data_IF_377056031463
#
_entry.id   IF_377056031463
#
_cell.length_a   1.000
_cell.length_b   1.000
_cell.length_c   1.000
_cell.angle_alpha   90.00
_cell.angle_beta   90.00
_cell.angle_gamma   90.00
#
_symmetry.space_group_name_H-M   'P 1'
#
loop_
_entity.id
_entity.type
_entity.pdbx_description
1 polymer ?
#
# COMPACT_ATOMS: atom_id res chain seq x y z
N UNK A 1 17.80 15.24 21.23
CA UNK A 1 17.48 15.49 20.06
C UNK A 1 18.13 15.20 19.03
N UNK A 2 19.30 14.91 18.99
CA UNK A 2 19.58 13.92 17.33
C UNK A 2 19.85 12.61 17.74
N UNK A 3 19.83 12.08 19.06
CA UNK A 3 20.11 10.32 19.60
C UNK A 3 18.43 10.30 19.42
N UNK A 4 17.10 11.47 20.01
CA UNK A 4 16.62 10.56 19.75
C UNK A 4 15.40 10.48 18.36
N UNK A 5 15.83 11.48 17.31
CA UNK A 5 15.70 11.44 16.20
C UNK A 5 16.30 10.49 15.29
N UNK A 6 17.30 9.92 15.37
CA UNK A 6 17.96 9.08 15.01
C UNK A 6 17.10 7.44 15.34
N UNK A 7 16.84 7.28 16.82
CA UNK A 7 15.94 6.24 17.42
C UNK A 7 14.97 6.20 16.76
N UNK A 8 14.16 7.17 16.75
CA UNK A 8 12.60 7.72 16.43
C UNK A 8 12.82 7.09 14.77
N UNK A 9 13.32 7.29 13.93
CA UNK A 9 13.62 7.22 12.28
C UNK A 9 14.10 5.88 11.82
N UNK A 10 14.95 5.34 13.15
CA UNK A 10 15.03 3.56 12.94
C UNK A 10 13.92 3.04 12.95
N UNK A 11 13.28 3.11 14.06
CA UNK A 11 11.76 2.65 14.07
C UNK A 11 11.35 2.11 13.32
N UNK A 12 10.53 3.89 12.78
CA UNK A 12 10.05 4.17 11.47
C UNK A 12 10.28 2.90 10.21
N UNK A 13 11.17 3.27 10.06
CA UNK A 13 11.92 2.14 9.06
C UNK A 13 11.84 0.63 9.31
N UNK A 14 11.94 0.32 10.48
CA UNK A 14 11.85 -1.66 11.29
C UNK A 14 10.32 -1.46 10.72
N UNK A 15 9.36 -0.97 11.12
CA UNK A 15 7.98 -0.82 10.95
C UNK A 15 7.81 -1.09 9.66
N UNK A 16 7.96 -0.70 8.66
CA UNK A 16 7.71 -0.09 7.28
C UNK A 16 8.16 -1.48 6.44
N UNK A 17 9.56 -1.65 6.62
CA UNK A 17 10.21 -2.95 6.02
C UNK A 17 9.41 -4.25 6.56
N UNK A 18 9.04 -4.48 8.03
CA UNK A 18 8.57 -5.42 8.27
C UNK A 18 6.93 -5.52 7.79
N UNK A 19 6.12 -4.48 7.41
CA UNK A 19 4.88 -4.19 6.58
C UNK A 19 4.49 -4.59 5.44
N UNK A 20 5.61 -4.19 4.34
CA UNK A 20 5.57 -4.51 3.14
C UNK A 20 5.14 -6.03 2.40
N UNK A 21 6.63 -6.77 3.14
CA UNK A 21 6.70 -8.24 2.78
C UNK A 21 5.29 -9.38 3.47
N UNK A 22 4.57 -8.47 4.24
CA UNK A 22 3.33 -9.06 4.56
C UNK A 22 2.06 -8.76 3.77
N UNK A 23 2.59 -7.50 3.01
CA UNK A 23 1.12 -7.85 1.99
C UNK A 23 1.37 -8.44 0.74
N UNK A 24 2.53 -8.54 0.40
CA UNK A 24 3.21 -9.96 -0.42
C UNK A 24 2.89 -11.03 -0.37
N UNK A 25 2.83 -11.36 1.06
CA UNK A 25 2.41 -12.51 1.62
C UNK A 25 1.10 -12.80 1.41
N UNK A 26 0.40 -11.69 1.58
CA UNK A 26 -1.30 -11.88 1.64
C UNK A 26 -1.89 -11.69 0.18
N UNK A 27 -1.30 -11.00 -0.46
CA UNK A 27 -1.50 -10.79 -2.25
C UNK A 27 -1.27 -12.14 -3.25
N UNK A 28 0.02 -12.80 -2.67
CA UNK A 28 0.71 -14.18 -3.01
C UNK A 28 -0.32 -14.90 -2.92
N UNK A 29 -0.71 -15.53 -1.73
CA UNK A 29 -1.70 -16.44 -0.96
C UNK A 29 -2.94 -16.29 -1.68
N UNK A 30 -3.30 -14.63 -2.05
CA UNK A 30 -4.65 -14.55 -3.05
C UNK A 30 -4.36 -15.04 -4.24
N UNK A 31 -3.13 -15.54 -4.54
CA UNK A 31 -2.84 -15.94 -6.31
C UNK A 31 -2.28 -14.78 -7.20
N UNK A 32 -1.97 -13.41 -6.45
CA UNK A 32 -2.48 -11.91 -7.64
C UNK A 32 -0.78 -12.01 -7.91
N UNK A 33 0.25 -12.47 -6.83
CA UNK A 33 1.75 -12.80 -7.16
C UNK A 33 2.25 -13.98 -6.99
N UNK A 34 3.90 -14.19 -7.77
CA UNK A 34 4.03 -15.60 -8.08
C UNK A 34 3.95 -16.27 -6.54
N UNK A 35 3.77 -17.61 -6.49
CA UNK A 35 3.77 -18.42 -5.27
C UNK A 35 5.20 -18.33 -4.25
N UNK A 36 6.29 -17.51 -4.85
CA UNK A 36 7.66 -17.57 -4.56
C UNK A 36 7.44 -16.47 -2.81
N UNK A 37 6.62 -15.52 -2.99
CA UNK A 37 6.46 -14.82 -1.90
C UNK A 37 5.63 -15.26 -1.06
N UNK A 38 4.75 -15.99 -1.41
CA UNK A 38 4.22 -17.37 0.30
C UNK A 38 4.92 -17.83 0.42
N UNK A 39 6.51 -18.28 0.32
CA UNK A 39 7.16 -19.07 1.07
C UNK A 39 7.76 -18.59 2.17
N UNK A 40 7.56 -19.69 3.73
CA UNK A 40 7.51 -18.60 5.08
C UNK A 40 8.89 -19.97 5.41
N UNK A 41 9.69 -19.14 6.14
CA UNK A 41 11.01 -19.66 6.60
C UNK A 41 10.27 -20.80 7.43
N UNK A 42 10.93 -21.95 7.87
CA UNK A 42 10.55 -23.15 8.27
C UNK A 42 10.26 -22.92 10.14
N UNK A 43 11.32 -22.18 10.63
CA UNK A 43 11.73 -21.63 11.89
C UNK A 43 11.23 -20.81 12.37
N UNK A 44 11.68 -19.54 11.54
CA UNK A 44 10.95 -18.35 11.85
C UNK A 44 9.41 -18.09 11.77
N UNK A 45 8.88 -19.15 10.63
CA UNK A 45 7.74 -18.98 9.77
C UNK A 45 7.41 -17.16 9.55
N UNK A 46 8.65 -16.31 8.76
CA UNK A 46 8.33 -15.53 8.07
C UNK A 46 8.77 -15.43 6.49
N UNK A 47 7.97 -14.40 5.96
CA UNK A 47 8.13 -14.67 4.44
C UNK A 47 9.51 -13.42 4.12
N UNK A 48 10.58 -14.48 4.28
CA UNK A 48 12.16 -14.00 4.39
C UNK A 48 12.29 -13.60 2.68
N UNK A 49 12.06 -14.59 1.55
CA UNK A 49 12.20 -13.95 0.48
C UNK A 49 11.35 -12.29 0.22
N UNK A 50 10.05 -11.66 0.14
CA UNK A 50 9.73 -11.09 0.27
C UNK A 50 10.53 -9.30 1.30
N UNK A 51 10.88 -9.98 2.57
CA UNK A 51 12.02 -9.35 3.49
C UNK A 51 13.03 -9.30 2.93
N UNK A 52 13.69 -9.89 1.65
CA UNK A 52 15.08 -9.85 1.61
C UNK A 52 14.94 -8.82 0.36
N UNK A 53 14.06 -9.24 -0.61
CA UNK A 53 13.57 -8.34 -1.77
C UNK A 53 13.51 -7.52 -1.69
N UNK A 54 12.47 -7.12 -0.88
CA UNK A 54 11.88 -5.90 -0.37
C UNK A 54 13.25 -4.36 0.72
N UNK A 55 14.32 -5.15 1.28
CA UNK A 55 14.92 -4.92 1.52
C UNK A 55 16.42 -4.44 0.65
N UNK A 56 16.63 -4.97 -0.42
CA UNK A 56 17.64 -5.00 -1.51
C UNK A 56 17.31 -3.68 -2.08
N UNK A 57 15.57 -4.02 -2.73
CA UNK A 57 15.24 -2.63 -3.64
C UNK A 57 15.10 -1.65 -2.96
N UNK A 58 14.69 -1.53 -1.29
CA UNK A 58 14.71 -0.07 -0.86
C UNK A 58 15.89 0.74 -0.45
N UNK A 59 17.14 -0.85 -0.16
CA UNK A 59 18.57 -0.13 -0.25
C UNK A 59 19.24 0.40 -1.36
N UNK A 60 18.57 0.53 -2.55
CA UNK A 60 19.10 0.61 -4.05
C UNK A 60 18.32 1.92 -4.36
N UNK A 61 16.82 2.00 -4.06
CA UNK A 61 16.65 3.17 -4.35
C UNK A 61 16.57 4.65 -3.63
N UNK A 62 17.31 3.96 -1.96
CA UNK A 62 17.58 5.05 -0.78
C UNK A 62 18.72 5.56 -1.43
N UNK A 63 19.96 5.04 -2.00
CA UNK A 63 21.11 5.08 -2.72
C UNK A 63 21.27 6.23 -3.69
N UNK A 64 20.13 5.88 -4.59
CA UNK A 64 20.31 6.55 -6.21
C UNK A 64 19.11 7.81 -6.25
N UNK A 65 18.37 7.92 -5.60
CA UNK A 65 17.25 8.77 -5.40
C UNK A 65 17.08 9.63 -4.86
N UNK A 66 16.58 11.06 -5.01
CA UNK A 66 16.78 12.13 -4.11
C UNK A 66 15.48 11.69 -3.17
N UNK A 67 15.65 12.56 -1.97
CA UNK A 67 14.71 12.21 -0.97
C UNK A 67 13.14 12.84 -1.01
N UNK A 68 13.07 14.54 -2.12
CA UNK A 68 12.39 15.21 -2.63
C UNK A 68 11.41 13.99 -3.61
N UNK A 69 12.25 13.40 -4.24
CA UNK A 69 11.05 12.51 -5.06
C UNK A 69 10.45 11.67 -4.86
N UNK A 70 11.02 10.56 -3.70
CA UNK A 70 10.93 9.73 -2.91
C UNK A 70 9.31 10.04 -1.96
N UNK A 71 9.79 11.35 -1.92
CA UNK A 71 8.61 11.81 -0.88
C UNK A 71 7.56 12.47 -1.22
N UNK A 72 7.39 12.97 -2.69
CA UNK A 72 6.52 12.89 -3.57
C UNK A 72 5.71 11.46 -3.88
N UNK A 73 6.36 11.05 -4.20
CA UNK A 73 6.21 9.37 -4.66
C UNK A 73 5.42 8.72 -3.39
N UNK A 74 5.88 8.63 -2.35
CA UNK A 74 4.99 7.81 -1.41
C UNK A 74 4.06 9.07 -0.61
N UNK A 75 3.98 10.25 -1.11
CA UNK A 75 2.61 11.01 -0.47
C UNK A 75 1.30 10.72 -1.35
N UNK A 76 1.68 10.94 -2.86
CA UNK A 76 0.79 10.12 -4.11
C UNK A 76 -0.05 9.07 -3.79
N UNK A 77 0.90 8.02 -3.57
CA UNK A 77 0.56 6.76 -3.50
C UNK A 77 -0.47 6.88 -1.80
N UNK A 78 -0.30 7.14 -1.01
CA UNK A 78 -0.63 6.75 -0.02
C UNK A 78 -1.87 7.57 0.21
N UNK A 79 -1.84 9.32 -0.39
CA UNK A 79 -3.10 9.83 -0.56
C UNK A 79 -4.44 8.97 -1.60
N UNK A 80 -3.31 8.42 -2.19
CA UNK A 80 -4.58 7.26 -3.36
C UNK A 80 -5.14 6.63 -2.28
N UNK A 81 -4.51 6.00 -1.68
CA UNK A 81 -4.77 4.44 -0.54
C UNK A 81 -5.82 5.22 0.44
N UNK A 82 -5.76 6.22 0.64
CA UNK A 82 -7.12 7.10 1.63
C UNK A 82 -8.13 7.41 1.10
N UNK A 83 -7.91 8.12 -0.51
CA UNK A 83 -9.22 8.37 -1.09
C UNK A 83 -9.78 7.08 -1.58
N UNK A 84 -9.10 5.77 -1.38
CA UNK A 84 -9.76 4.42 -2.17
C UNK A 84 -10.66 3.81 -0.87
N UNK A 85 -9.54 4.19 0.03
CA UNK A 85 -10.25 3.47 1.85
C UNK A 85 -11.80 4.09 1.97
N UNK A 86 -11.67 5.83 1.96
CA UNK A 86 -13.31 6.48 1.92
C UNK A 86 -13.98 6.43 1.41
N UNK A 87 -13.83 5.53 0.14
CA UNK A 87 -14.59 5.27 -1.47
C UNK A 87 -15.58 3.91 -0.66
N UNK A 88 -14.47 2.75 -0.38
CA UNK A 88 -14.66 1.62 0.40
C UNK A 88 -15.51 1.57 1.71
N UNK A 89 -15.38 2.68 2.23
CA UNK A 89 -16.26 3.21 3.68
C UNK A 89 -17.28 2.92 3.34
N UNK A 90 -17.84 3.80 2.21
CA UNK A 90 -19.66 3.81 1.90
C UNK A 90 -19.66 2.45 0.90
N UNK A 91 -18.98 2.24 0.30
CA UNK A 91 -19.10 0.76 -0.46
C UNK A 91 -19.69 -0.15 0.40
N UNK A 92 -18.85 -0.29 1.36
CA UNK A 92 -19.33 -1.41 2.57
C UNK A 92 -20.71 -0.61 3.27
N UNK A 93 -20.69 0.15 3.28
CA UNK A 93 -22.07 0.76 4.22
C UNK A 93 -23.12 0.11 3.53
N UNK A 94 -23.28 -0.02 2.16
CA UNK A 94 -24.19 0.27 0.89
C UNK A 94 -24.27 -1.41 0.75
N UNK A 95 -23.44 -2.11 0.71
CA UNK A 95 -23.56 -3.42 0.39
C UNK A 95 -23.31 -4.29 1.37
N UNK A 96 -22.96 -4.31 2.50
CA UNK A 96 -23.59 -4.89 3.82
C UNK A 96 -23.30 -4.46 4.99
N UNK A 97 -24.86 -3.91 5.11
CA UNK A 97 -25.22 -3.03 6.27
C UNK A 97 -25.52 -3.96 7.72
N UNK A 98 -25.08 -5.16 7.42
CA UNK A 98 -25.49 -6.03 8.80
C UNK A 98 -24.59 -6.58 9.53
N UNK A 99 -23.09 -5.55 8.78
CA UNK A 99 -21.84 -6.11 9.51
C UNK A 99 -21.89 -5.51 11.03
N UNK A 100 -21.56 -6.72 11.77
CA UNK A 100 -21.33 -6.03 13.20
C UNK A 100 -19.92 -5.16 13.19
N UNK A 101 -20.01 -4.27 13.60
CA UNK A 101 -18.76 -3.09 13.36
C UNK A 101 -18.45 -2.30 15.28
N UNK A 102 -17.73 -2.77 15.90
CA UNK A 102 -17.19 -2.15 17.26
C UNK A 102 -17.19 -0.78 16.78
N UNK A 103 -16.58 0.15 16.34
CA UNK A 103 -16.83 1.33 15.88
C UNK A 103 -17.14 1.82 14.46
N UNK A 104 -18.23 2.73 14.36
CA UNK A 104 -18.92 3.09 13.37
C UNK A 104 -18.36 4.38 13.37
N UNK A 105 -18.15 4.99 11.92
CA UNK A 105 -17.82 6.39 11.83
C UNK A 105 -19.11 7.16 11.62
N UNK A 106 -19.16 8.57 12.14
CA UNK A 106 -19.92 9.25 12.31
C UNK A 106 -20.50 9.64 10.61
N UNK A 107 -21.71 10.14 11.17
CA UNK A 107 -22.39 11.11 9.46
C UNK A 107 -21.40 10.58 8.29
N UNK A 108 -21.61 9.46 8.25
CA UNK A 108 -21.70 8.68 6.52
C UNK A 108 -22.95 8.72 5.67
N UNK A 109 -22.55 9.42 4.45
CA UNK A 109 -21.60 9.44 3.82
C UNK A 109 -20.20 10.62 3.72
N UNK A 110 -20.86 11.74 4.45
CA UNK A 110 -20.27 13.34 4.59
C UNK A 110 -18.66 12.72 4.91
N UNK A 111 -18.67 12.19 6.31
CA UNK A 111 -17.33 12.40 6.68
C UNK A 111 -16.17 11.45 5.91
N UNK A 112 -16.63 10.55 5.18
CA UNK A 112 -15.86 9.62 4.00
C UNK A 112 -15.62 10.54 2.65
N UNK A 113 -16.79 11.72 2.77
CA UNK A 113 -16.35 12.32 1.16
C UNK A 113 -15.62 13.44 1.56
N UNK A 114 -15.84 14.10 2.79
CA UNK A 114 -14.98 15.22 2.73
C UNK A 114 -13.66 15.20 3.44
N UNK A 115 -13.14 13.84 3.61
CA UNK A 115 -11.61 12.57 3.93
C UNK A 115 -11.10 12.54 2.28
N UNK A 116 -12.01 12.24 1.66
CA UNK A 116 -10.99 11.92 0.19
C UNK A 116 -11.31 12.86 -0.46
N UNK A 117 -12.00 14.34 -0.63
CA UNK A 117 -11.95 15.73 -0.84
C UNK A 117 -10.78 15.91 -0.54
N UNK A 118 -10.58 15.97 0.56
CA UNK A 118 -8.74 16.87 1.10
C UNK A 118 -7.65 16.08 0.67
N UNK A 119 -7.79 14.79 0.53
CA UNK A 119 -6.97 13.74 0.05
C UNK A 119 -6.93 14.11 -1.29
N UNK A 120 -7.77 14.24 -2.00
CA UNK A 120 -7.74 14.79 -3.57
C UNK A 120 -6.97 16.23 -3.96
N UNK A 121 -7.91 17.08 -3.21
CA UNK A 121 -7.09 18.35 -3.18
C UNK A 121 -5.85 18.37 -2.73
N UNK A 122 -5.06 17.92 -1.59
CA UNK A 122 -3.20 17.59 -1.13
C UNK A 122 -2.79 16.87 -2.67
N UNK A 123 -3.63 16.14 -3.53
CA UNK A 123 -3.16 15.24 -4.67
C UNK A 123 -3.05 15.92 -5.72
N UNK A 124 -3.87 17.28 -5.84
CA UNK A 124 -3.39 18.08 -6.80
C UNK A 124 -2.62 19.13 -6.53
N UNK A 125 -2.57 19.13 -5.42
CA UNK A 125 -1.22 20.21 -5.45
C UNK A 125 0.42 19.92 -5.54
N UNK A 126 0.13 18.35 -5.94
CA UNK A 126 1.45 17.81 -6.41
C UNK A 126 1.89 17.91 -7.67
N UNK A 127 3.02 17.94 -8.30
CA UNK A 127 3.62 18.08 -9.81
C UNK A 127 2.97 17.06 -10.35
N UNK A 128 2.82 17.36 -11.78
CA UNK A 128 2.17 16.60 -12.69
C UNK A 128 3.04 15.45 -13.38
N UNK A 129 4.30 15.86 -12.97
CA UNK A 129 5.36 14.47 -13.37
C UNK A 129 4.80 13.23 -11.95
N UNK A 130 4.17 13.70 -10.80
CA UNK A 130 4.13 13.00 -10.42
C UNK A 130 2.81 11.72 -10.26
N UNK A 131 1.80 12.21 -11.01
CA UNK A 131 0.68 11.68 -11.47
C UNK A 131 1.09 11.07 -12.60
N UNK A 132 1.93 11.44 -13.87
CA UNK A 132 2.23 10.37 -14.71
C UNK A 132 3.19 8.98 -14.10
N UNK A 133 4.30 9.35 -13.37
CA UNK A 133 4.59 8.29 -12.65
C UNK A 133 3.50 6.90 -11.84
N UNK A 134 2.48 7.71 -11.04
CA UNK A 134 1.58 7.05 -10.44
C UNK A 134 0.56 5.95 -11.33
N UNK A 135 0.81 6.96 -12.79
CA UNK A 135 -0.25 6.06 -13.42
C UNK A 135 0.37 5.41 -14.35
N UNK A 136 2.06 5.23 -14.61
CA UNK A 136 2.82 4.06 -15.08
C UNK A 136 2.67 3.17 -14.79
N UNK A 137 2.84 3.60 -13.13
CA UNK A 137 2.69 2.51 -11.82
C UNK A 137 1.59 1.40 -11.74
N UNK A 138 0.13 2.05 -11.83
CA UNK A 138 -1.20 1.32 -11.98
C UNK A 138 -1.46 0.49 -13.49
N UNK A 139 -0.77 1.15 -14.28
CA UNK A 139 -0.49 0.50 -15.34
C UNK A 139 0.29 -0.78 -15.54
N UNK A 140 1.45 -0.89 -15.19
CA UNK A 140 2.47 -1.51 -14.92
C UNK A 140 1.90 -2.78 -13.73
N UNK A 141 0.70 -2.21 -12.79
CA UNK A 141 0.27 -3.01 -11.66
C UNK A 141 -1.29 -3.91 -12.91
N UNK A 142 -1.76 -3.33 -13.24
CA UNK A 142 -2.82 -4.08 -14.52
C UNK A 142 -2.53 -4.73 -15.51
N UNK A 143 -1.45 -4.29 -15.91
CA UNK A 143 -0.52 -5.02 -16.90
C UNK A 143 -0.23 -6.78 -16.32
N UNK A 144 0.04 -6.80 -15.26
CA UNK A 144 0.97 -7.88 -13.90
C UNK A 144 -0.50 -8.45 -13.49
N UNK A 145 -1.69 -8.20 -13.24
CA UNK A 145 -3.07 -8.46 -13.03
C UNK A 145 -3.38 -9.66 -14.41
N UNK A 146 -3.53 -8.38 -15.18
CA UNK A 146 -3.99 -9.16 -16.53
C UNK A 146 -3.22 -10.27 -17.43
N UNK A 147 -1.94 -10.64 -17.11
CA UNK A 147 -1.50 -11.47 -17.22
C UNK A 147 -1.11 -13.16 -16.53
N UNK A 148 -1.13 -12.20 -15.31
CA UNK A 148 -0.55 -13.25 -13.96
C UNK A 148 -2.10 -13.25 -13.59
N UNK A 149 -2.71 -12.33 -12.73
CA UNK A 149 -3.42 -12.37 -11.89
C UNK A 149 -4.27 -12.98 -12.23
N UNK A 150 -5.48 -12.85 -13.45
CA UNK A 150 -6.75 -12.99 -13.87
C UNK A 150 -6.37 -14.81 -13.72
N UNK A 151 -5.34 -15.44 -14.64
CA UNK A 151 -5.31 -16.92 -14.38
C UNK A 151 -4.99 -17.65 -13.31
N UNK A 152 -4.63 -17.18 -11.86
CA UNK A 152 -4.03 -17.76 -10.73
C UNK A 152 -4.86 -17.00 -9.51
N UNK A 153 -6.00 -15.98 -9.38
CA UNK A 153 -6.28 -15.66 -8.48
C UNK A 153 -7.56 -16.72 -8.20
N UNK A 154 -7.20 -16.89 -7.30
CA UNK A 154 -7.88 -17.86 -6.14
C UNK A 154 -9.39 -17.58 -5.39
N UNK A 155 -10.14 -16.25 -5.76
CA UNK A 155 -10.76 -15.59 -5.24
C UNK A 155 -12.49 -16.21 -5.71
N UNK A 156 -12.40 -16.77 -6.69
CA UNK A 156 -13.61 -17.82 -6.66
C UNK A 156 -13.72 -19.67 -6.53
N UNK A 157 -12.37 -19.88 -5.83
CA UNK A 157 -12.99 -21.10 -5.47
C UNK A 157 -12.74 -21.20 -3.97
#
# INVERSE_FOLDING_TARGET
>A
IKLAAIAGLSSVILVMLMGQPRIFYAMSKDGLLPPIFSRIHPRFKTPYVGTILTGVVAMIIAGVLPISILGELVSIGTLLAFVIVCFGIIVLRRNKPDLYRPFKTPLVPWIPLLGAGFCFLQMAALPLETWLRLIIWMFLGLLIYFTYGINHSKLHK
#
